data_IF_049420151931
#
_entry.id   IF_049420151931
#
_cell.length_a   1.000
_cell.length_b   1.000
_cell.length_c   1.000
_cell.angle_alpha   90.00
_cell.angle_beta   90.00
_cell.angle_gamma   90.00
#
_symmetry.space_group_name_H-M   'P 1'
#
loop_
_entity.id
_entity.type
_entity.pdbx_description
1 polymer ?
#
# COMPACT_ATOMS: atom_id res chain seq x y z
N UNK A 1 18.58 29.41 -1.37
CA UNK A 1 18.96 28.78 -2.32
C UNK A 1 19.02 27.09 -1.39
N UNK A 2 18.11 26.50 -0.93
CA UNK A 2 18.19 25.11 -0.40
C UNK A 2 19.48 24.23 -1.05
N UNK A 3 20.62 23.84 -0.07
CA UNK A 3 20.98 23.19 -0.17
C UNK A 3 20.27 21.55 -0.93
N UNK A 4 20.86 21.01 -1.59
CA UNK A 4 20.27 20.30 -2.56
C UNK A 4 20.72 18.59 -1.20
N UNK A 5 20.48 18.79 -0.35
CA UNK A 5 20.24 17.42 0.45
C UNK A 5 20.04 16.18 -0.66
N UNK A 6 21.16 15.81 -0.04
CA UNK A 6 21.61 14.46 -0.80
C UNK A 6 20.53 13.13 -0.30
N UNK A 7 19.75 12.78 -1.45
CA UNK A 7 18.75 11.49 -0.95
C UNK A 7 19.45 10.44 -1.02
N UNK A 8 19.75 9.50 0.20
CA UNK A 8 20.31 8.56 0.20
C UNK A 8 18.86 7.62 -0.51
N UNK A 9 18.80 7.02 -1.17
CA UNK A 9 17.89 5.79 -1.98
C UNK A 9 17.96 4.28 -1.46
N UNK A 10 18.97 4.28 -1.11
CA UNK A 10 19.31 3.52 -0.11
C UNK A 10 18.78 3.03 1.01
N UNK A 11 18.71 3.92 1.57
CA UNK A 11 18.33 4.51 3.10
C UNK A 11 16.38 4.51 2.66
N UNK A 12 16.00 4.65 1.81
CA UNK A 12 14.71 5.09 1.42
C UNK A 12 14.00 3.76 1.49
N UNK A 13 14.44 3.22 0.53
CA UNK A 13 13.99 1.61 -0.14
C UNK A 13 14.17 0.39 1.35
N UNK A 14 15.73 0.48 2.09
CA UNK A 14 15.21 -0.02 3.20
C UNK A 14 14.19 0.22 4.22
N UNK A 15 14.28 1.63 4.60
CA UNK A 15 12.97 1.92 5.56
C UNK A 15 11.82 2.12 4.96
N UNK A 16 11.56 2.33 3.82
CA UNK A 16 10.19 2.11 2.95
C UNK A 16 9.65 0.36 2.81
N UNK A 17 10.49 -0.33 2.37
CA UNK A 17 10.72 -1.63 2.41
C UNK A 17 10.42 -2.54 4.13
N UNK A 18 10.97 -1.67 5.02
CA UNK A 18 10.59 -2.27 6.30
C UNK A 18 9.11 -1.87 6.90
N UNK A 19 9.04 -0.81 6.53
CA UNK A 19 7.43 0.23 6.85
C UNK A 19 6.62 -0.65 6.02
N UNK A 20 6.81 -1.13 5.12
CA UNK A 20 5.79 -1.28 4.16
C UNK A 20 5.55 -3.20 4.45
N UNK A 21 6.33 -3.68 5.06
CA UNK A 21 6.09 -5.03 5.66
C UNK A 21 5.55 -4.69 7.40
N UNK A 22 5.54 -3.42 7.95
CA UNK A 22 4.98 -3.74 9.00
C UNK A 22 3.67 -3.26 8.84
N UNK A 23 3.25 -2.18 8.32
CA UNK A 23 2.01 -2.01 7.53
C UNK A 23 1.06 -3.07 6.61
N UNK A 24 2.00 -3.99 6.16
CA UNK A 24 1.30 -5.07 5.91
C UNK A 24 0.69 -6.25 6.52
N UNK A 25 1.49 -6.26 8.14
CA UNK A 25 1.00 -7.43 9.43
C UNK A 25 -0.12 -6.07 9.83
N UNK A 26 0.14 -5.02 9.70
CA UNK A 26 -0.79 -4.12 10.24
C UNK A 26 -3.04 -4.38 9.57
N UNK A 27 -2.22 -4.42 8.37
CA UNK A 27 -3.65 -4.49 7.11
C UNK A 27 -3.94 -5.92 7.25
N UNK A 28 -3.30 -7.12 7.82
CA UNK A 28 -3.68 -8.44 8.06
C UNK A 28 -4.54 -8.48 9.11
N UNK A 29 -3.87 -7.98 9.96
CA UNK A 29 -4.41 -7.91 11.65
C UNK A 29 -5.96 -7.10 11.60
N UNK A 30 -5.75 -5.80 10.80
CA UNK A 30 -7.33 -5.20 10.79
C UNK A 30 -8.19 -5.79 9.66
N UNK A 31 -7.67 -6.07 8.60
CA UNK A 31 -8.53 -6.53 7.21
C UNK A 31 -9.04 -8.06 7.26
N UNK A 32 -8.27 -8.80 7.82
CA UNK A 32 -8.63 -10.31 8.06
C UNK A 32 -8.73 -11.13 9.60
N UNK A 33 -8.25 -10.24 10.00
CA UNK A 33 -8.36 -11.10 11.16
C UNK A 33 -9.33 -10.69 12.31
N UNK A 34 -9.70 -9.17 12.21
CA UNK A 34 -10.23 -8.25 13.44
C UNK A 34 -11.97 -8.08 12.29
N UNK A 35 -11.42 -8.08 11.36
CA UNK A 35 -12.73 -7.67 9.99
C UNK A 35 -13.32 -6.40 10.18
N UNK A 36 -12.13 -5.25 10.95
CA UNK A 36 -13.34 -4.23 11.27
C UNK A 36 -13.00 -3.65 10.38
N UNK A 37 -12.26 -2.91 9.66
CA UNK A 37 -12.14 -2.08 8.35
C UNK A 37 -11.23 -2.20 7.58
N UNK A 38 -11.65 -1.84 6.20
CA UNK A 38 -10.72 -2.07 4.60
C UNK A 38 -9.75 -0.78 5.02
N UNK A 39 -8.57 -0.39 5.76
CA UNK A 39 -7.77 0.63 5.80
C UNK A 39 -7.08 0.90 4.70
N UNK A 40 -6.75 0.10 3.56
CA UNK A 40 -6.25 -0.21 2.30
C UNK A 40 -6.91 0.54 1.42
N UNK A 41 -8.31 0.72 1.90
CA UNK A 41 -8.72 0.97 0.53
C UNK A 41 -9.44 2.88 0.71
N UNK A 42 -9.11 3.69 1.62
CA UNK A 42 -8.75 4.67 1.88
C UNK A 42 -7.88 5.48 0.77
N UNK A 43 -8.29 6.83 0.86
CA UNK A 43 -7.59 7.42 -0.65
C UNK A 43 -6.62 8.66 0.21
N UNK A 44 -5.57 8.94 0.38
CA UNK A 44 -4.56 8.54 0.21
C UNK A 44 -5.02 6.91 1.59
N UNK A 45 -4.29 5.38 1.54
CA UNK A 45 -3.89 4.83 1.95
C UNK A 45 -3.63 4.94 3.74
N UNK A 46 -4.44 4.42 4.46
CA UNK A 46 -3.90 4.88 5.93
C UNK A 46 -2.87 4.33 6.41
N UNK A 47 -2.48 3.26 5.94
CA UNK A 47 -1.26 2.76 6.64
C UNK A 47 -0.04 3.84 6.00
N UNK A 48 -0.17 4.69 4.95
CA UNK A 48 1.01 5.58 4.38
C UNK A 48 0.88 6.72 5.20
N UNK A 49 -0.50 7.57 5.48
CA UNK A 49 -0.82 8.19 6.41
C UNK A 49 -0.19 7.97 7.87
N UNK A 50 -0.36 6.91 8.00
CA UNK A 50 0.74 6.62 10.15
C UNK A 50 1.74 7.08 9.76
N UNK A 51 2.12 6.22 8.59
CA UNK A 51 4.10 6.36 8.60
C UNK A 51 4.24 7.16 7.70
N UNK A 52 3.54 8.34 7.39
CA UNK A 52 4.06 9.96 7.27
C UNK A 52 3.99 11.03 8.58
N UNK A 53 3.33 10.61 9.17
CA UNK A 53 3.09 11.25 10.83
C UNK A 53 3.99 10.67 11.62
N UNK A 54 4.31 8.90 11.61
CA UNK A 54 5.23 8.67 12.69
C UNK A 54 6.84 9.42 12.32
N UNK A 55 7.18 9.40 10.73
CA UNK A 55 8.31 9.73 10.48
C UNK A 55 8.32 11.21 10.65
N UNK A 56 6.86 12.27 10.42
CA UNK A 56 7.38 13.37 10.73
C UNK A 56 7.82 13.83 12.24
N UNK A 57 6.79 12.76 13.40
CA UNK A 57 7.15 12.68 14.28
C UNK A 57 8.39 12.69 15.39
N UNK A 58 8.87 11.12 14.54
CA UNK A 58 10.38 10.96 15.18
C UNK A 58 11.22 11.14 14.28
N UNK A 59 10.91 12.25 13.39
CA UNK A 59 12.14 13.01 12.87
C UNK A 59 13.19 13.47 13.72
N UNK A 60 12.10 14.54 14.16
CA UNK A 60 13.30 15.38 15.37
C UNK A 60 14.00 14.75 16.70
N UNK A 61 13.39 13.65 16.98
CA UNK A 61 14.22 12.88 17.80
C UNK A 61 15.62 11.84 17.71
N UNK A 62 15.16 11.51 15.98
CA UNK A 62 16.51 10.72 14.93
C UNK A 62 17.33 11.73 15.19
N UNK A 63 17.01 13.34 15.03
CA UNK A 63 18.05 14.39 14.79
C UNK A 63 18.56 14.77 16.08
N UNK A 64 18.24 14.66 16.87
CA UNK A 64 18.46 14.88 18.13
C UNK A 64 19.32 14.12 18.80
N UNK A 65 19.56 12.46 18.06
CA UNK A 65 20.47 11.67 18.75
C UNK A 65 21.64 11.44 17.92
N UNK A 66 21.55 11.53 16.68
CA UNK A 66 22.69 11.62 15.47
C UNK A 66 21.87 12.47 13.84
N UNK A 67 22.22 13.23 13.89
CA UNK A 67 21.91 14.22 12.36
C UNK A 67 22.01 13.45 11.48
N UNK A 68 23.12 12.57 11.63
CA UNK A 68 23.07 11.43 10.05
C UNK A 68 21.71 10.47 9.77
N UNK A 69 21.41 10.72 11.54
CA UNK A 69 19.98 9.57 11.51
C UNK A 69 18.63 10.45 11.21
N UNK A 70 18.67 11.99 10.64
CA UNK A 70 18.03 12.18 10.55
C UNK A 70 17.63 11.95 8.63
N UNK A 71 16.40 11.90 8.50
CA UNK A 71 15.29 12.07 7.10
C UNK A 71 14.93 13.27 7.00
N UNK A 72 16.07 13.54 5.78
CA UNK A 72 15.57 14.95 4.85
C UNK A 72 14.05 14.66 4.42
N UNK A 73 13.30 15.84 3.85
CA UNK A 73 11.95 15.88 3.57
C UNK A 73 11.42 15.41 2.51
N UNK A 74 12.49 15.19 1.13
CA UNK A 74 12.86 14.05 0.32
C UNK A 74 12.24 12.96 0.47
N UNK A 75 13.15 12.80 1.68
CA UNK A 75 13.39 11.23 2.01
C UNK A 75 12.12 10.85 2.39
N UNK A 76 11.46 11.63 3.32
CA UNK A 76 10.13 11.21 3.88
C UNK A 76 8.78 11.21 2.63
N UNK A 77 8.74 12.23 2.14
CA UNK A 77 7.81 12.14 1.34
C UNK A 77 8.21 10.73 0.35
N UNK A 78 9.26 10.28 -0.32
CA UNK A 78 9.78 8.79 -0.85
C UNK A 78 9.08 8.39 -0.40
N UNK A 79 9.46 7.53 0.77
CA UNK A 79 8.83 6.55 1.60
C UNK A 79 7.54 6.73 1.60
N UNK A 80 6.92 7.58 2.04
CA UNK A 80 5.46 7.95 2.00
C UNK A 80 4.83 7.26 0.39
N UNK A 81 5.36 7.98 -0.16
CA UNK A 81 4.44 7.40 -1.65
C UNK A 81 4.96 6.02 -1.63
N UNK A 82 6.50 5.57 -1.62
CA UNK A 82 6.19 3.62 -1.68
C UNK A 82 5.44 3.22 -0.84
N UNK A 83 5.28 3.49 0.30
CA UNK A 83 4.32 2.77 1.46
C UNK A 83 3.09 2.95 0.55
N UNK A 84 2.31 3.96 0.38
CA UNK A 84 1.23 4.24 -0.61
C UNK A 84 0.50 3.74 -1.47
N UNK A 85 1.77 3.30 -2.28
CA UNK A 85 1.60 2.86 -3.65
C UNK A 85 2.00 1.06 -3.38
N UNK A 86 2.63 0.20 -2.16
CA UNK A 86 3.26 -0.95 -2.19
C UNK A 86 1.73 -1.35 -0.52
N UNK A 87 1.63 -0.63 -0.60
CA UNK A 87 0.15 -1.00 0.67
C UNK A 87 -1.01 -1.70 -0.05
N UNK A 88 -1.60 -0.76 -0.83
CA UNK A 88 -2.41 -1.24 -2.04
C UNK A 88 -3.09 -2.41 -2.46
N UNK A 89 -1.34 -3.31 -2.71
CA UNK A 89 -1.36 -4.92 -3.11
C UNK A 89 -1.38 -5.97 -2.26
N UNK A 90 -1.70 -5.01 -0.67
CA UNK A 90 -1.64 -5.55 0.13
C UNK A 90 -3.30 -5.99 0.63
N UNK A 91 -4.00 -4.85 -0.10
CA UNK A 91 -5.50 -5.10 0.25
C UNK A 91 -6.37 -5.81 -0.39
N UNK A 92 -7.58 -5.48 0.10
CA UNK A 92 -8.64 -6.85 -0.41
C UNK A 92 -9.18 -7.07 -2.01
N UNK A 93 -8.84 -5.42 -2.88
CA UNK A 93 -9.05 -5.70 -4.31
C UNK A 93 -8.04 -6.64 -4.76
N UNK A 94 -6.85 -6.53 -4.63
CA UNK A 94 -5.81 -7.22 -5.67
C UNK A 94 -5.86 -8.52 -4.87
N UNK A 95 -4.83 -8.98 -4.13
CA UNK A 95 -4.31 -10.25 -3.71
C UNK A 95 -5.53 -10.65 -3.16
N UNK A 96 -6.50 -10.56 -2.06
CA UNK A 96 -7.40 -11.25 -1.90
C UNK A 96 -8.43 -12.06 -2.55
N UNK A 97 -8.73 -10.89 -3.63
CA UNK A 97 -9.48 -10.81 -4.60
C UNK A 97 -9.24 -12.22 -5.69
N UNK A 98 -8.00 -13.00 -5.91
CA UNK A 98 -7.13 -13.24 -7.14
C UNK A 98 -7.32 -14.73 -6.44
N UNK A 99 -6.40 -14.69 -5.08
CA UNK A 99 -6.44 -15.88 -4.33
C UNK A 99 -7.92 -16.70 -3.96
N UNK A 100 -9.16 -15.61 -4.04
CA UNK A 100 -10.08 -16.36 -3.76
C UNK A 100 -10.96 -16.88 -5.03
N UNK A 101 -11.06 -15.82 -6.35
CA UNK A 101 -11.12 -16.39 -7.67
C UNK A 101 -10.37 -17.61 -8.54
N UNK A 102 -8.72 -17.77 -7.96
CA UNK A 102 -8.09 -19.24 -8.54
C UNK A 102 -8.26 -20.37 -7.55
N UNK A 103 -8.68 -20.02 -6.05
CA UNK A 103 -9.16 -21.38 -5.29
C UNK A 103 -10.75 -21.83 -5.40
N UNK A 104 -11.39 -20.75 -5.82
CA UNK A 104 -13.43 -21.32 -6.26
C UNK A 104 -13.65 -22.26 -6.69
N UNK A 105 -13.44 -22.54 -7.93
CA UNK A 105 -13.55 -23.41 -8.98
C UNK A 105 -13.29 -24.83 -8.50
N UNK A 106 -12.20 -24.99 -7.69
CA UNK A 106 -11.74 -26.28 -7.21
C UNK A 106 -11.80 -26.39 -5.56
N UNK A 107 -12.02 -25.49 -5.04
CA UNK A 107 -12.24 -25.21 -3.35
C UNK A 107 -14.32 -25.82 -3.27
N UNK A 108 -14.91 -25.09 -3.65
CA UNK A 108 -16.80 -24.24 -3.65
C UNK A 108 -17.09 -25.51 -4.86
N UNK A 109 -16.43 -26.61 -5.12
CA UNK A 109 -16.89 -27.40 -6.23
C UNK A 109 -18.24 -28.24 -5.30
N UNK A 110 -19.29 -28.22 -6.52
CA UNK A 110 -20.60 -29.26 -5.90
C UNK A 110 -21.12 -29.61 -6.94
N UNK A 111 -21.79 -30.82 -6.61
CA UNK A 111 -23.20 -31.15 -8.26
C UNK A 111 -23.43 -30.34 -9.03
N UNK A 112 -23.98 -29.68 -8.14
CA UNK A 112 -25.25 -28.56 -8.51
C UNK A 112 -24.57 -27.20 -8.95
N UNK A 113 -23.32 -26.47 -8.66
CA UNK A 113 -22.99 -25.70 -9.48
C UNK A 113 -21.84 -25.69 -10.77
N UNK A 114 -21.75 -27.02 -10.92
CA UNK A 114 -21.28 -27.25 -12.01
C UNK A 114 -19.76 -26.84 -12.28
N UNK A 115 -19.06 -26.74 -11.41
CA UNK A 115 -17.71 -25.85 -11.27
C UNK A 115 -16.68 -26.55 -12.08
N UNK A 116 -17.03 -27.83 -11.38
CA UNK A 116 -15.70 -29.36 -12.08
C UNK A 116 -16.13 -28.97 -14.09
N UNK A 117 -16.82 -28.68 -14.79
CA UNK A 117 -17.14 -28.34 -16.11
C UNK A 117 -15.68 -27.49 -16.47
N UNK A 118 -15.59 -26.42 -15.78
CA UNK A 118 -14.87 -25.18 -15.44
C UNK A 118 -13.14 -25.67 -15.75
N UNK A 119 -12.38 -27.01 -15.10
CA UNK A 119 -11.68 -27.23 -14.41
C UNK A 119 -10.68 -27.53 -16.03
N UNK A 120 -11.57 -28.50 -16.77
CA UNK A 120 -10.36 -28.63 -18.01
C UNK A 120 -10.21 -27.15 -18.90
N UNK A 121 -11.15 -26.29 -18.77
CA UNK A 121 -11.13 -25.23 -19.22
C UNK A 121 -9.75 -24.52 -18.57
N UNK A 122 -9.45 -24.19 -18.04
CA UNK A 122 -8.75 -24.00 -16.80
C UNK A 122 -7.20 -23.72 -17.14
N UNK A 123 -6.09 -23.31 -17.61
CA UNK A 123 -4.77 -23.34 -17.75
C UNK A 123 -4.15 -23.70 -16.78
N UNK A 124 -3.02 -24.36 -16.90
CA UNK A 124 -2.15 -24.64 -15.98
C UNK A 124 -1.90 -23.32 -15.39
N UNK A 125 -1.35 -22.02 -16.31
CA UNK A 125 -0.18 -21.06 -15.66
C UNK A 125 -1.66 -20.19 -15.65
N UNK A 126 -2.89 -20.18 -15.21
CA UNK A 126 -3.95 -19.24 -14.73
C UNK A 126 -4.23 -20.04 -13.49
N UNK A 127 -4.20 -20.96 -13.09
CA UNK A 127 -4.82 -21.66 -11.60
C UNK A 127 -3.94 -22.54 -11.33
N UNK A 128 -3.68 -23.05 -9.89
CA UNK A 128 -3.04 -24.78 -9.40
C UNK A 128 -4.45 -25.55 -9.56
N UNK A 129 -4.16 -26.53 -10.60
CA UNK A 129 -4.77 -27.33 -10.24
C UNK A 129 -4.24 -28.97 -9.27
N UNK A 130 -3.71 -28.54 -8.35
CA UNK A 130 -3.38 -29.31 -7.14
C UNK A 130 -4.45 -29.09 -6.19
N UNK A 131 -5.51 -29.74 -6.23
CA UNK A 131 -7.41 -29.47 -5.36
C UNK A 131 -6.18 -29.30 -3.71
N UNK A 132 -5.41 -30.13 -3.28
CA UNK A 132 -4.42 -30.67 -2.03
C UNK A 132 -4.06 -28.71 -1.65
N UNK A 133 -3.27 -28.36 -2.72
CA UNK A 133 -2.80 -27.32 -2.26
C UNK A 133 -4.02 -26.08 -2.49
N UNK A 134 -4.73 -25.96 -3.23
CA UNK A 134 -5.80 -25.06 -3.00
C UNK A 134 -6.84 -25.10 -1.65
N UNK A 135 -6.96 -26.41 -1.26
CA UNK A 135 -7.16 -26.87 0.38
C UNK A 135 -6.97 -26.22 1.19
N UNK A 136 -5.63 -26.60 1.21
CA UNK A 136 -4.30 -25.81 2.10
C UNK A 136 -4.60 -24.25 2.37
N UNK A 137 -5.11 -23.56 0.75
CA UNK A 137 -4.56 -22.16 0.88
C UNK A 137 -6.45 -21.25 1.97
N UNK A 138 -6.74 -22.23 2.28
CA UNK A 138 -8.79 -22.15 2.85
C UNK A 138 -8.20 -22.77 4.05
N UNK A 139 -7.66 -23.77 4.45
CA UNK A 139 -7.74 -24.73 6.15
C UNK A 139 -6.47 -24.73 6.45
N UNK A 140 -5.60 -23.55 5.99
CA UNK A 140 -4.26 -23.45 6.02
C UNK A 140 -3.73 -24.92 5.93
N UNK A 141 -2.19 -24.14 6.08
CA UNK A 141 -1.24 -25.81 5.43
C UNK A 141 -0.07 -26.01 7.03
N UNK A 142 -0.42 -27.46 7.18
CA UNK A 142 0.13 -27.90 8.24
C UNK A 142 1.54 -27.69 8.65
N UNK A 143 2.31 -27.38 7.04
CA UNK A 143 4.03 -27.30 6.99
C UNK A 143 4.40 -26.60 6.19
N UNK A 144 5.22 -26.35 5.20
CA UNK A 144 5.35 -25.33 4.07
C UNK A 144 4.51 -25.50 2.90
N UNK A 145 3.90 -23.86 2.46
CA UNK A 145 3.13 -24.10 1.84
C UNK A 145 3.24 -24.53 0.35
N UNK A 146 2.25 -24.85 -0.33
CA UNK A 146 2.56 -25.59 -1.59
C UNK A 146 3.26 -24.81 -2.66
N UNK A 147 4.19 -24.26 -3.11
CA UNK A 147 5.12 -23.21 -3.54
C UNK A 147 5.03 -23.88 -5.14
N UNK A 148 4.96 -24.89 -5.09
CA UNK A 148 5.34 -25.83 -6.77
C UNK A 148 4.25 -25.92 -7.16
N UNK A 149 3.01 -25.69 -6.71
CA UNK A 149 1.67 -25.82 -7.37
C UNK A 149 1.27 -24.21 -7.79
N UNK A 150 2.14 -23.53 -7.05
CA UNK A 150 1.54 -21.70 -7.05
C UNK A 150 2.58 -21.29 -7.74
N UNK A 151 3.78 -22.10 -8.35
CA UNK A 151 4.77 -21.41 -8.50
C UNK A 151 4.53 -20.48 -10.17
N UNK A 152 3.79 -21.11 -10.91
CA UNK A 152 3.25 -20.92 -12.57
C UNK A 152 2.37 -19.76 -12.08
N UNK A 153 1.12 -20.14 -11.64
CA UNK A 153 0.03 -18.96 -11.72
C UNK A 153 0.49 -17.74 -10.89
N UNK A 154 1.56 -17.73 -10.14
CA UNK A 154 2.33 -16.51 -8.99
C UNK A 154 2.66 -15.85 -10.16
N UNK A 155 3.37 -16.81 -11.31
CA UNK A 155 4.65 -16.31 -11.96
C UNK A 155 3.92 -15.29 -13.08
N UNK A 156 3.14 -16.06 -13.74
CA UNK A 156 2.44 -15.66 -14.82
C UNK A 156 1.03 -14.19 -14.05
N UNK A 157 0.46 -14.22 -13.41
CA UNK A 157 -0.19 -13.51 -12.60
C UNK A 157 0.52 -11.84 -12.12
N UNK A 158 1.62 -12.24 -11.49
CA UNK A 158 2.99 -11.20 -11.19
C UNK A 158 3.58 -10.54 -12.71
N UNK A 159 3.88 -10.88 -13.35
CA UNK A 159 4.10 -10.55 -14.95
C UNK A 159 3.06 -10.03 -15.18
N UNK A 160 1.44 -10.18 -15.19
CA UNK A 160 0.34 -9.37 -15.62
C UNK A 160 0.12 -8.64 -14.88
N UNK A 161 0.06 -7.93 -13.66
CA UNK A 161 -0.33 -6.90 -12.76
C UNK A 161 1.11 -6.17 -13.11
N UNK A 162 2.74 -6.49 -13.10
CA UNK A 162 3.55 -5.93 -13.66
C UNK A 162 3.42 -5.13 -15.02
N UNK A 163 3.09 -5.74 -16.17
CA UNK A 163 3.15 -4.65 -17.00
C UNK A 163 1.22 -3.76 -17.21
N UNK A 164 0.56 -4.55 -16.06
CA UNK A 164 -0.92 -3.20 -16.00
C UNK A 164 -0.26 -2.04 -15.48
N UNK A 165 0.39 -2.53 -14.29
CA UNK A 165 0.66 -1.14 -13.88
C UNK A 165 2.15 -0.22 -14.62
N UNK A 166 3.32 -0.94 -15.25
CA UNK A 166 3.66 -0.26 -15.90
C UNK A 166 2.71 0.56 -17.12
N UNK A 167 2.27 -0.31 -17.96
CA UNK A 167 0.79 0.56 -18.57
C UNK A 167 0.48 1.87 -17.48
N UNK A 168 -0.36 1.72 -16.73
CA UNK A 168 -0.81 2.74 -16.19
C UNK A 168 0.11 4.13 -16.19
N UNK A 169 1.41 3.48 -15.22
CA UNK A 169 2.38 4.14 -15.73
C UNK A 169 2.86 5.09 -16.51
N UNK A 170 2.84 4.55 -17.84
CA UNK A 170 3.16 5.03 -19.07
C UNK A 170 1.80 6.02 -19.63
N UNK A 171 0.44 5.58 -19.45
CA UNK A 171 -0.18 6.35 -19.58
C UNK A 171 -0.35 7.44 -18.38
N UNK A 172 -0.30 7.23 -17.90
CA UNK A 172 -0.25 8.70 -16.63
C UNK A 172 0.83 9.49 -17.26
N UNK A 173 2.03 9.07 -17.63
CA UNK A 173 3.22 10.17 -17.99
C UNK A 173 2.89 10.90 -19.16
N UNK A 174 1.92 10.27 -20.30
CA UNK A 174 1.73 10.61 -21.43
C UNK A 174 0.70 11.98 -21.10
N UNK A 175 -0.44 11.60 -20.34
CA UNK A 175 -1.72 12.54 -20.13
C UNK A 175 -1.05 13.37 -18.97
N UNK A 176 0.21 13.46 -18.41
CA UNK A 176 0.76 14.07 -17.50
C UNK A 176 0.69 15.92 -17.82
N UNK A 177 1.25 15.71 -19.20
CA UNK A 177 1.35 17.25 -19.40
C UNK A 177 0.07 17.69 -19.72
N UNK A 178 -0.66 17.44 -20.45
CA UNK A 178 -2.00 17.54 -20.37
C UNK A 178 -2.68 17.80 -19.64
N UNK A 179 -2.80 17.41 -17.96
CA UNK A 179 -3.55 17.78 -17.02
C UNK A 179 -2.63 18.58 -16.66
N UNK A 180 -1.13 18.93 -16.41
CA UNK A 180 -1.05 19.74 -15.79
C UNK A 180 -0.77 21.16 -16.19
N UNK A 181 -0.43 21.22 -17.69
CA UNK A 181 -0.24 22.43 -18.19
C UNK A 181 -1.57 22.87 -18.96
N UNK A 182 -2.57 22.34 -19.68
CA UNK A 182 -3.35 21.97 -20.32
C UNK A 182 -4.88 22.38 -19.37
N UNK A 183 -5.47 21.42 -19.21
CA UNK A 183 -6.46 21.14 -18.01
C UNK A 183 -6.58 21.68 -16.48
N UNK A 184 -4.98 21.91 -16.12
CA UNK A 184 -4.77 22.80 -14.47
C UNK A 184 -5.44 21.96 -13.64
N UNK A 185 -5.19 20.51 -14.04
CA UNK A 185 -5.89 19.48 -13.06
C UNK A 185 -5.21 19.61 -11.40
N UNK A 186 -6.12 19.95 -10.46
CA UNK A 186 -5.49 19.91 -9.01
C UNK A 186 -5.26 18.32 -8.51
N UNK A 187 -4.65 18.39 -7.87
CA UNK A 187 -3.82 16.86 -7.40
C UNK A 187 -4.41 17.06 -5.58
N UNK A 188 -5.51 16.81 -5.14
CA UNK A 188 -5.87 16.72 -3.58
C UNK A 188 -5.19 16.07 -2.81
N UNK A 189 -4.65 14.89 -3.44
CA UNK A 189 -4.12 13.90 -2.30
C UNK A 189 -2.14 14.61 -1.71
N UNK A 190 -2.43 15.17 -2.74
CA UNK A 190 -0.55 15.65 -2.36
C UNK A 190 -0.63 16.76 -1.18
N UNK A 191 -1.84 17.49 -1.04
CA UNK A 191 -2.37 18.93 -0.29
C UNK A 191 -1.81 18.31 1.07
N UNK A 192 -2.86 16.99 1.77
CA UNK A 192 -2.28 16.42 2.81
C UNK A 192 -0.22 16.58 3.56
N UNK A 193 0.13 15.48 2.52
CA UNK A 193 1.32 15.18 2.64
C UNK A 193 2.19 16.42 2.57
N UNK A 194 2.34 17.82 1.85
CA UNK A 194 2.76 18.59 1.80
C UNK A 194 2.25 19.96 2.62
N UNK A 195 1.02 19.65 3.54
CA UNK A 195 0.87 20.50 4.43
C UNK A 195 1.86 19.77 5.49
N UNK A 196 1.15 18.84 6.19
CA UNK A 196 1.99 18.15 7.08
C UNK A 196 3.95 18.30 7.40
N UNK A 197 4.46 18.32 5.98
CA UNK A 197 5.77 18.57 5.57
C UNK A 197 6.26 19.89 5.80
N UNK A 198 5.30 20.92 5.47
CA UNK A 198 5.30 22.17 5.79
C UNK A 198 6.36 22.75 6.92
N UNK A 199 7.11 24.08 6.15
CA UNK A 199 8.01 24.47 8.02
C UNK A 199 8.33 26.11 7.62
N UNK A 200 8.16 26.31 8.53
CA UNK A 200 8.12 28.25 8.73
C UNK A 200 9.64 28.20 9.24
N UNK A 201 9.88 29.72 8.74
CA UNK A 201 11.19 30.50 8.99
C UNK A 201 11.96 30.17 10.26
N UNK A 202 11.21 29.69 11.52
CA UNK A 202 11.41 29.34 12.55
C UNK A 202 11.16 28.27 13.12
N UNK A 203 11.87 26.78 12.69
CA UNK A 203 11.88 25.77 12.85
C UNK A 203 11.79 25.31 14.51
N UNK A 204 9.89 24.72 14.71
CA UNK A 204 9.37 24.24 15.98
C UNK A 204 10.03 22.57 16.14
N UNK A 205 9.40 21.61 17.05
CA UNK A 205 9.49 20.40 17.46
C UNK A 205 7.93 19.93 16.69
N UNK A 206 7.10 20.74 16.70
CA UNK A 206 6.11 20.31 16.21
C UNK A 206 5.54 21.09 14.74
N UNK A 207 5.16 20.38 13.56
CA UNK A 207 4.90 20.88 12.41
C UNK A 207 4.06 22.19 12.71
N UNK A 208 3.96 23.43 11.68
CA UNK A 208 2.53 24.03 11.56
C UNK A 208 1.05 23.29 11.45
N UNK A 209 0.96 22.03 10.94
CA UNK A 209 -0.18 21.99 10.55
C UNK A 209 -0.84 21.24 12.05
N UNK A 210 0.19 20.23 12.92
CA UNK A 210 -0.92 20.16 13.99
C UNK A 210 -1.02 20.95 15.01
N UNK A 211 -0.31 21.82 14.90
CA UNK A 211 -0.69 23.05 15.88
C UNK A 211 -2.02 24.10 15.51
N UNK A 212 -2.64 23.89 14.38
CA UNK A 212 -3.86 24.34 14.02
C UNK A 212 -4.84 23.74 14.72
N UNK A 213 -5.42 24.73 15.65
CA UNK A 213 -6.78 24.73 16.54
C UNK A 213 -7.98 24.04 15.07
N UNK A 214 -7.87 24.44 14.24
CA UNK A 214 -9.01 24.44 13.02
C UNK A 214 -8.72 22.88 12.75
N UNK A 215 -7.58 22.17 12.25
CA UNK A 215 -7.25 21.31 11.94
C UNK A 215 -7.61 19.94 12.99
N UNK A 216 -7.26 20.65 14.20
CA UNK A 216 -8.08 19.91 15.54
C UNK A 216 -9.60 19.70 15.67
N UNK A 217 -10.08 21.02 15.31
CA UNK A 217 -11.65 21.11 15.26
C UNK A 217 -12.38 20.27 14.37
N UNK A 218 -11.56 20.38 12.96
CA UNK A 218 -12.15 19.15 11.82
C UNK A 218 -11.99 17.54 12.89
N UNK A 219 -10.78 17.38 12.66
CA UNK A 219 -10.01 16.34 13.67
C UNK A 219 -11.47 15.17 14.44
N UNK A 220 -12.02 16.31 15.50
CA UNK A 220 -12.07 15.96 16.27
C UNK A 220 -13.98 16.05 16.00
N UNK A 221 -14.58 16.75 15.11
CA UNK A 221 -15.89 16.99 14.57
C UNK A 221 -16.07 15.41 14.05
N UNK A 222 -15.04 14.70 12.74
CA UNK A 222 -14.78 13.58 12.15
C UNK A 222 -14.97 12.62 13.23
N UNK A 223 -14.39 12.41 14.06
CA UNK A 223 -14.02 11.61 15.01
C UNK A 223 -15.05 11.37 15.68
N UNK A 224 -16.13 12.84 16.67
CA UNK A 224 -16.83 12.25 16.71
C UNK A 224 -18.51 11.88 16.09
N UNK A 225 -18.56 12.04 14.98
CA UNK A 225 -19.19 11.65 13.79
C UNK A 225 -19.13 10.14 13.66
N UNK A 226 -18.00 9.58 13.28
CA UNK A 226 -17.89 8.31 13.40
C UNK A 226 -17.24 7.04 14.43
N UNK A 227 -17.88 7.93 15.59
CA UNK A 227 -17.70 7.35 17.35
C UNK A 227 -18.98 6.77 17.22
#
# INVERSE_FOLDING_TARGET
MSSSERISLARVLLTATLLTLLCGLWTMQAEVVVLATQITESVPALPAIAVLILLVWLNPFLRRWKEGWALSRGEILLIYLFVAVAISLAGCGIVRFLFALLGTPFYFYTAENEWEKLHPLLPDWLVPHDIEAVRQLYEGAEGWPPYRAWGLPLLMWSLFFGLLWWTMLCLTVLFRRQWVERERLTFPLVFLPMAILQTEERPTWVPPFFRSGLMWLGFGLATLYNA
#
